data_IF_961405141389
#
_entry.id   IF_961405141389
#
_cell.length_a   1.000
_cell.length_b   1.000
_cell.length_c   1.000
_cell.angle_alpha   90.00
_cell.angle_beta   90.00
_cell.angle_gamma   90.00
#
_symmetry.space_group_name_H-M   'P 1'
#
loop_
_entity.id
_entity.type
_entity.pdbx_description
1 polymer ?
#
# COMPACT_ATOMS: atom_id res chain seq x y z
N UNK A 1 -15.93 -12.05 5.68
CA UNK A 1 -16.13 -12.98 5.67
C UNK A 1 -16.07 -13.60 4.69
N UNK A 2 -16.88 -13.53 3.92
CA UNK A 2 -17.38 -14.44 2.32
C UNK A 2 -16.01 -13.95 1.24
N UNK A 3 -15.98 -12.61 1.31
CA UNK A 3 -14.38 -12.66 0.25
C UNK A 3 -13.18 -13.03 0.96
N UNK A 4 -13.00 -13.49 2.38
CA UNK A 4 -12.24 -13.95 2.65
C UNK A 4 -12.11 -15.29 2.56
N UNK A 5 -13.47 -16.12 2.69
CA UNK A 5 -13.41 -17.48 2.45
C UNK A 5 -13.73 -17.78 1.09
N UNK A 6 -13.83 -17.81 -0.38
CA UNK A 6 -13.99 -17.34 -1.38
C UNK A 6 -12.22 -17.27 -1.96
N UNK A 7 -11.63 -16.24 -1.45
CA UNK A 7 -10.11 -16.03 -1.55
C UNK A 7 -9.58 -17.61 -1.46
N UNK A 8 -9.86 -17.67 -0.04
CA UNK A 8 -8.88 -18.81 0.09
C UNK A 8 -9.36 -20.24 -0.30
N UNK A 9 -10.40 -20.57 -0.43
CA UNK A 9 -10.96 -21.36 -1.03
C UNK A 9 -10.58 -21.11 -2.52
N UNK A 10 -10.15 -20.73 -3.26
CA UNK A 10 -9.53 -20.62 -4.43
C UNK A 10 -8.12 -20.49 -5.10
N UNK A 11 -7.55 -19.78 -3.81
CA UNK A 11 -6.29 -19.82 -4.07
C UNK A 11 -4.92 -20.71 -4.19
N UNK A 12 -3.96 -20.30 -4.94
CA UNK A 12 -2.96 -21.69 -5.31
C UNK A 12 -1.90 -21.38 -4.08
N UNK A 13 -1.46 -22.49 -3.84
CA UNK A 13 -0.48 -23.30 -2.83
C UNK A 13 0.35 -21.67 -3.07
N UNK A 14 1.11 -21.63 -1.85
CA UNK A 14 2.35 -20.64 -1.91
C UNK A 14 2.02 -19.19 -2.55
N UNK A 15 0.67 -18.76 -2.35
CA UNK A 15 0.54 -17.88 -3.45
C UNK A 15 0.33 -16.68 -1.98
N UNK A 16 0.57 -15.35 -2.02
CA UNK A 16 0.63 -14.44 -1.31
C UNK A 16 -0.37 -13.38 -1.66
N UNK A 17 -1.41 -13.23 -0.56
CA UNK A 17 -2.68 -11.87 -0.08
C UNK A 17 -2.47 -11.27 0.50
N UNK A 18 -2.98 -10.06 -0.13
CA UNK A 18 -3.08 -9.00 0.46
C UNK A 18 -4.72 -8.51 0.14
N UNK A 19 -5.41 -8.32 1.79
CA UNK A 19 -7.01 -7.36 1.81
C UNK A 19 -6.82 -6.26 2.06
N UNK A 20 -7.54 -5.01 1.27
CA UNK A 20 -7.37 -4.20 1.06
C UNK A 20 -8.96 -3.56 1.11
N UNK A 21 -8.91 -2.31 1.90
CA UNK A 21 -9.96 -1.23 2.19
C UNK A 21 -9.88 -0.13 2.88
N UNK A 22 -11.37 0.57 2.72
CA UNK A 22 -10.95 1.70 3.20
C UNK A 22 -11.82 1.94 4.46
N UNK A 23 -12.72 1.12 4.91
CA UNK A 23 -13.73 0.43 5.34
C UNK A 23 -12.73 0.44 6.79
N UNK A 24 -12.97 0.97 7.87
CA UNK A 24 -11.92 0.46 9.11
C UNK A 24 -12.77 -0.59 9.89
N UNK A 25 -14.40 -0.39 10.00
CA UNK A 25 -14.63 -1.80 10.57
C UNK A 25 -14.64 -2.95 9.52
N UNK A 26 -15.06 -3.14 8.18
CA UNK A 26 -14.11 -4.22 7.54
C UNK A 26 -12.89 -4.73 7.95
N UNK A 27 -11.76 -3.90 8.53
CA UNK A 27 -10.22 -4.34 8.91
C UNK A 27 -10.37 -5.19 9.99
N UNK A 28 -11.21 -4.15 10.54
CA UNK A 28 -11.43 -4.54 12.42
C UNK A 28 -11.76 -6.06 12.62
N UNK A 29 -12.72 -6.02 11.62
CA UNK A 29 -13.60 -7.47 11.68
C UNK A 29 -12.86 -8.48 11.05
N UNK A 30 -11.97 -8.21 10.30
CA UNK A 30 -10.81 -9.67 9.28
C UNK A 30 -9.47 -9.66 9.97
N UNK A 31 -9.37 -8.54 10.99
CA UNK A 31 -8.30 -8.94 11.69
C UNK A 31 -8.43 -9.86 13.32
N UNK A 32 -9.98 -9.46 14.04
CA UNK A 32 -10.23 -10.16 14.70
C UNK A 32 -10.84 -11.89 14.52
N UNK A 33 -11.05 -11.74 13.00
CA UNK A 33 -11.23 -13.19 12.76
C UNK A 33 -10.44 -13.85 11.93
N UNK A 34 -9.14 -13.14 11.56
CA UNK A 34 -8.65 -14.07 10.72
C UNK A 34 -6.70 -12.78 11.44
N UNK A 35 -6.56 -13.13 12.04
CA UNK A 35 -5.07 -12.50 13.21
C UNK A 35 -3.94 -12.16 11.89
N UNK A 36 -3.81 -13.83 10.99
CA UNK A 36 -2.87 -13.53 10.43
C UNK A 36 -2.55 -13.29 9.32
N UNK A 37 -4.15 -12.97 8.59
CA UNK A 37 -3.82 -12.32 7.51
C UNK A 37 -3.58 -10.90 6.97
N UNK A 38 -2.78 -10.62 6.07
CA UNK A 38 -2.44 -9.53 5.75
C UNK A 38 -2.97 -8.15 5.48
N UNK A 39 -2.98 -7.29 5.66
CA UNK A 39 -4.66 -6.13 5.67
C UNK A 39 -3.49 -4.53 5.37
N UNK A 40 -4.50 -4.10 4.22
CA UNK A 40 -3.20 -2.89 4.57
C UNK A 40 -5.01 -1.37 4.04
N UNK A 41 -4.99 -0.89 5.16
CA UNK A 41 -5.31 0.58 4.76
C UNK A 41 -5.35 1.58 4.40
N UNK A 42 -6.52 1.54 2.99
CA UNK A 42 -6.32 2.76 2.51
C UNK A 42 -7.09 3.79 2.97
N UNK A 43 -6.49 5.13 2.85
CA UNK A 43 -7.05 6.30 3.50
C UNK A 43 -7.04 7.18 2.63
N UNK A 44 -7.92 7.99 2.31
CA UNK A 44 -8.25 9.38 1.17
C UNK A 44 -7.54 10.44 1.48
N UNK A 45 -6.27 10.53 1.93
CA UNK A 45 -5.32 12.00 2.78
C UNK A 45 -3.86 11.20 2.42
N UNK A 46 -2.89 12.11 2.28
CA UNK A 46 -1.73 11.86 2.55
C UNK A 46 -1.19 11.81 3.68
N UNK A 47 -0.17 10.64 4.29
CA UNK A 47 0.50 10.55 4.81
C UNK A 47 0.64 11.37 6.27
N UNK A 48 0.42 11.19 7.52
CA UNK A 48 0.70 11.80 8.39
C UNK A 48 0.67 11.36 9.77
N UNK A 49 1.13 11.70 10.52
CA UNK A 49 1.00 11.03 12.07
C UNK A 49 -0.44 10.43 12.71
N UNK A 50 -1.49 11.31 12.16
CA UNK A 50 -2.55 10.65 12.66
C UNK A 50 -3.07 9.17 11.88
N UNK A 51 -2.98 8.84 10.59
CA UNK A 51 -2.94 8.01 10.06
C UNK A 51 -2.02 6.97 10.00
N UNK A 52 -0.67 7.32 10.45
CA UNK A 52 0.28 6.12 10.88
C UNK A 52 -0.64 5.57 12.18
N UNK A 53 -0.76 6.48 13.41
CA UNK A 53 -1.36 5.77 14.42
C UNK A 53 -2.52 5.06 14.57
N UNK A 54 -3.31 5.76 13.32
CA UNK A 54 -4.37 4.68 13.18
C UNK A 54 -4.12 3.37 12.67
N UNK A 55 -3.36 3.20 11.80
CA UNK A 55 -2.59 1.87 10.71
C UNK A 55 -2.12 1.54 12.51
N UNK A 56 -1.21 1.65 13.22
CA UNK A 56 -0.86 0.47 14.32
C UNK A 56 -1.80 0.59 15.16
N UNK A 57 -2.75 1.16 15.54
CA UNK A 57 -3.49 0.74 16.27
C UNK A 57 -4.63 0.02 16.03
N UNK A 58 -5.44 -0.45 14.98
CA UNK A 58 -5.96 -1.56 14.24
C UNK A 58 -4.54 -2.33 13.86
N UNK A 59 -3.46 -2.34 14.67
CA UNK A 59 -2.37 -3.90 14.39
C UNK A 59 -1.81 -4.01 12.73
N UNK A 60 -2.32 -3.04 11.57
CA UNK A 60 -2.32 -3.17 10.31
C UNK A 60 -1.10 -2.80 10.12
N UNK A 61 0.14 -3.29 9.48
CA UNK A 61 1.43 -3.46 9.35
C UNK A 61 1.28 -2.22 7.66
N UNK A 62 0.35 -2.18 6.79
CA UNK A 62 0.39 -1.75 5.64
C UNK A 62 -0.67 -0.22 5.37
N UNK A 63 -0.39 0.71 5.26
CA UNK A 63 -1.16 1.74 5.14
C UNK A 63 -0.50 2.27 3.42
N UNK A 64 -1.89 2.33 2.66
CA UNK A 64 -1.99 3.07 1.35
C UNK A 64 -2.93 4.70 1.85
N UNK A 65 -1.85 5.03 1.14
CA UNK A 65 -2.26 6.74 1.14
C UNK A 65 -2.03 7.70 0.07
N UNK A 66 -2.57 8.87 -0.09
CA UNK A 66 -2.50 9.88 -1.48
C UNK A 66 -1.21 10.13 -1.28
N UNK A 67 -0.59 10.12 -2.82
CA UNK A 67 0.66 10.99 -2.79
C UNK A 67 0.97 12.35 -3.05
N UNK A 68 -0.08 12.96 -3.17
CA UNK A 68 -0.67 14.17 -3.09
C UNK A 68 -0.50 14.80 -1.69
N UNK A 69 0.31 15.48 -1.31
CA UNK A 69 0.68 16.43 0.11
C UNK A 69 1.37 15.28 1.08
N UNK A 70 1.66 14.44 0.54
CA UNK A 70 2.90 12.82 1.39
C UNK A 70 3.99 13.99 1.15
N UNK A 71 5.17 13.89 1.89
CA UNK A 71 6.61 14.25 2.41
C UNK A 71 7.47 13.05 2.44
N UNK A 72 8.63 13.33 2.04
CA UNK A 72 9.39 12.14 2.30
C UNK A 72 9.95 12.35 4.22
N UNK A 73 10.06 12.72 4.72
CA UNK A 73 9.50 12.73 6.31
C UNK A 73 8.48 12.23 6.93
N UNK A 74 7.22 11.78 6.14
CA UNK A 74 6.15 11.48 6.80
C UNK A 74 6.49 10.04 6.53
N UNK A 75 7.26 9.63 5.05
CA UNK A 75 7.32 7.91 4.59
C UNK A 75 8.07 7.85 5.70
N UNK A 76 8.83 8.38 6.08
CA UNK A 76 10.10 7.97 6.59
C UNK A 76 9.80 7.18 8.38
N UNK A 77 8.85 8.55 8.82
CA UNK A 77 8.58 7.97 9.76
C UNK A 77 6.99 6.89 9.79
N UNK A 78 7.11 6.75 9.12
CA UNK A 78 6.05 5.29 8.55
C UNK A 78 6.88 4.36 8.68
N UNK A 79 8.11 4.59 8.11
CA UNK A 79 9.27 3.09 7.88
C UNK A 79 9.80 2.84 9.15
N UNK A 80 10.07 4.09 10.08
CA UNK A 80 10.58 4.00 11.13
C UNK A 80 9.40 3.40 12.56
N UNK A 81 8.29 3.37 12.14
CA UNK A 81 7.05 3.11 12.79
C UNK A 81 6.58 1.27 12.42
N UNK A 82 7.71 0.86 11.63
CA UNK A 82 7.10 -0.38 10.83
C UNK A 82 6.03 -0.80 9.60
N UNK A 83 5.60 0.09 9.48
CA UNK A 83 4.27 0.45 8.47
C UNK A 83 5.05 -0.29 6.59
N UNK A 84 4.80 -0.86 5.86
CA UNK A 84 5.21 -0.70 4.93
C UNK A 84 4.08 0.79 4.06
N UNK A 85 5.04 1.35 2.95
CA UNK A 85 3.93 2.25 2.37
C UNK A 85 3.26 2.36 0.93
N UNK A 86 2.13 2.47 0.90
CA UNK A 86 1.48 2.07 -0.35
C UNK A 86 1.21 3.73 -0.35
N UNK A 87 1.34 3.90 -1.77
CA UNK A 87 1.06 5.73 -2.15
C UNK A 87 -0.24 5.34 -3.71
N UNK A 88 -0.65 6.21 -4.00
CA UNK A 88 -1.47 6.45 -4.80
C UNK A 88 -2.06 7.92 -5.63
N UNK A 89 -2.51 8.08 -6.67
CA UNK A 89 -2.37 7.50 -7.76
C UNK A 89 -1.11 7.72 -8.36
N UNK A 90 -0.27 6.71 -8.72
CA UNK A 90 1.27 6.70 -9.96
C UNK A 90 0.35 6.40 -11.31
N UNK A 91 -0.35 7.45 -11.79
CA UNK A 91 -0.86 7.52 -12.86
C UNK A 91 -0.02 8.07 -14.35
N UNK A 92 1.25 8.92 -14.02
CA UNK A 92 2.42 8.74 -14.71
C UNK A 92 3.50 8.75 -14.38
N UNK A 93 4.57 8.69 -15.56
CA UNK A 93 6.36 8.41 -15.52
C UNK A 93 6.49 9.11 -13.81
N UNK A 94 6.26 10.57 -13.79
CA UNK A 94 6.31 12.03 -12.96
C UNK A 94 6.16 11.42 -11.54
N UNK A 95 4.88 10.93 -11.46
CA UNK A 95 4.05 10.37 -9.89
C UNK A 95 4.48 9.12 -9.83
N UNK A 96 5.28 8.26 -10.46
CA UNK A 96 5.99 7.05 -10.22
C UNK A 96 7.53 7.31 -9.51
N UNK A 97 8.36 8.33 -10.18
CA UNK A 97 9.56 8.61 -9.70
C UNK A 97 9.36 9.67 -8.22
N UNK A 98 8.04 10.44 -8.17
CA UNK A 98 7.87 11.30 -6.95
C UNK A 98 7.96 10.00 -6.32
N UNK A 99 6.89 9.27 -6.00
CA UNK A 99 6.72 8.17 -5.18
C UNK A 99 7.90 7.24 -5.06
N UNK A 100 8.62 7.05 -5.88
CA UNK A 100 10.46 6.42 -5.45
C UNK A 100 11.30 7.22 -4.77
N UNK A 101 11.02 8.70 -5.06
CA UNK A 101 11.86 9.76 -4.23
C UNK A 101 11.21 9.74 -2.73
N UNK A 102 10.23 10.15 -2.74
CA UNK A 102 9.80 9.55 -1.43
C UNK A 102 10.12 8.61 -0.50
N UNK A 103 10.45 7.14 -1.12
CA UNK A 103 10.68 5.50 -0.33
C UNK A 103 9.49 4.95 -0.54
N UNK A 104 8.33 5.49 -1.25
CA UNK A 104 7.32 3.96 -1.13
C UNK A 104 7.64 2.96 -1.64
N UNK A 105 7.25 1.91 -0.87
CA UNK A 105 7.47 0.42 -1.39
C UNK A 105 6.30 0.12 -2.15
N UNK A 106 5.32 0.63 -2.33
CA UNK A 106 4.41 0.83 -3.73
C UNK A 106 4.23 1.76 -3.96
N UNK A 107 3.20 1.56 -5.04
CA UNK A 107 2.80 2.91 -6.42
C UNK A 107 1.30 1.76 -6.97
N UNK A 108 0.25 2.30 -6.54
CA UNK A 108 -1.01 1.73 -7.38
C UNK A 108 -1.20 2.61 -8.89
N UNK A 109 -1.39 2.23 -9.94
CA UNK A 109 -1.63 2.28 -10.93
C UNK A 109 -2.54 1.61 -11.71
N UNK A 110 -3.66 2.68 -12.32
CA UNK A 110 -4.24 2.11 -13.32
C UNK A 110 -3.51 2.04 -15.10
N UNK A 111 -2.64 2.37 -14.88
CA UNK A 111 -1.48 2.69 -16.00
C UNK A 111 -0.02 1.90 -16.01
N UNK A 112 -0.14 0.91 -15.31
CA UNK A 112 1.07 -0.15 -14.88
C UNK A 112 1.93 0.08 -16.07
N UNK A 113 1.01 -0.78 -16.92
CA UNK A 113 1.88 -1.55 -18.07
C UNK A 113 2.88 -0.31 -18.71
N UNK A 114 2.14 1.26 -18.86
CA UNK A 114 2.67 2.32 -19.82
C UNK A 114 3.85 3.00 -18.65
N UNK A 115 3.64 3.21 -17.24
CA UNK A 115 4.76 3.58 -16.68
C UNK A 115 5.73 2.91 -16.40
N UNK A 116 5.67 1.19 -16.69
CA UNK A 116 6.56 0.60 -16.72
C UNK A 116 7.55 0.66 -17.69
N UNK A 117 6.91 0.43 -18.78
CA UNK A 117 7.50 0.34 -20.27
C UNK A 117 8.42 2.07 -20.23
N UNK A 118 8.00 2.51 -19.53
CA UNK A 118 8.57 4.09 -19.69
C UNK A 118 9.70 3.66 -18.61
N UNK A 119 9.83 3.21 -17.34
CA UNK A 119 10.79 3.22 -16.31
C UNK A 119 11.93 2.10 -17.09
N UNK A 120 11.75 1.13 -17.74
CA UNK A 120 12.46 0.06 -17.97
C UNK A 120 13.66 1.10 -19.52
N UNK A 121 12.77 1.88 -20.13
CA UNK A 121 13.47 2.95 -20.73
C UNK A 121 14.23 4.21 -20.28
N UNK A 122 13.98 4.66 -19.69
CA UNK A 122 14.74 6.07 -19.16
C UNK A 122 15.27 5.81 -17.49
N UNK A 123 14.87 4.88 -16.92
CA UNK A 123 15.00 4.61 -15.60
C UNK A 123 15.52 3.01 -15.20
N UNK A 124 16.56 2.56 -15.88
CA UNK A 124 16.50 1.13 -15.63
C UNK A 124 17.17 0.77 -14.50
N UNK A 125 18.00 1.68 -13.42
CA UNK A 125 18.38 1.89 -12.34
C UNK A 125 16.90 1.36 -11.24
N UNK A 126 15.72 1.38 -11.53
CA UNK A 126 14.55 1.70 -10.34
C UNK A 126 14.52 0.11 -10.72
N UNK A 127 15.01 -0.89 -9.39
CA UNK A 127 14.25 -2.19 -9.57
C UNK A 127 12.58 -2.47 -8.81
N UNK A 128 12.18 -3.71 -9.54
CA UNK A 128 11.02 -3.99 -8.45
C UNK A 128 11.13 -5.09 -8.36
N UNK A 129 10.60 -5.30 -6.97
CA UNK A 129 10.49 -6.44 -6.06
C UNK A 129 9.05 -7.41 -6.28
#
# INVERSE_FOLDING_TARGET
EKVYNTVMAKKPANSLYLFTSSDKRALKMMRSLHPDVDLLLIISKPICEETILEAIDMGIKRLGCRIEGTSKVMVDLAHKAGLYVSLWPGQSPEEFMRGAYLGADALNSDRAVEVKNWLDKNAPWIKYK
#
